data_IF_117155995806
#
_entry.id   IF_117155995806
#
_cell.length_a   1.000
_cell.length_b   1.000
_cell.length_c   1.000
_cell.angle_alpha   90.00
_cell.angle_beta   90.00
_cell.angle_gamma   90.00
#
_symmetry.space_group_name_H-M   'P 1'
#
loop_
_entity.id
_entity.type
_entity.pdbx_description
1 polymer ?
#
# COMPACT_ATOMS: atom_id res chain seq x y z
N UNK A 1 15.38 -16.87 3.07
CA UNK A 1 15.67 -16.26 1.71
C UNK A 1 15.97 -14.91 1.89
N UNK A 2 14.40 -14.48 1.34
CA UNK A 2 14.81 -12.81 1.54
C UNK A 2 14.97 -12.05 2.55
N UNK A 3 14.93 -12.89 3.44
CA UNK A 3 14.83 -12.30 4.59
C UNK A 3 16.61 -11.68 4.53
N UNK A 4 17.30 -12.19 4.19
CA UNK A 4 19.05 -11.55 3.82
C UNK A 4 19.22 -10.26 3.37
N UNK A 5 18.55 -10.39 2.27
CA UNK A 5 18.20 -9.29 1.52
C UNK A 5 17.57 -8.28 1.91
N UNK A 6 17.01 -8.66 2.35
CA UNK A 6 16.00 -7.48 3.12
C UNK A 6 16.54 -6.68 4.30
N UNK A 7 17.18 -6.58 4.50
CA UNK A 7 18.24 -5.62 5.44
C UNK A 7 18.39 -4.51 4.62
N UNK A 8 19.20 -4.35 3.70
CA UNK A 8 19.37 -3.27 3.17
C UNK A 8 17.98 -2.89 2.20
N UNK A 9 17.82 -4.39 1.19
CA UNK A 9 16.04 -3.92 0.46
C UNK A 9 14.70 -3.41 1.17
N UNK A 10 15.05 -3.27 2.43
CA UNK A 10 14.05 -3.23 3.19
C UNK A 10 14.10 -1.74 3.90
N UNK A 11 15.29 -0.85 3.83
CA UNK A 11 15.36 0.43 4.06
C UNK A 11 15.14 1.29 2.76
N UNK A 12 15.57 0.52 1.73
CA UNK A 12 15.23 1.06 0.63
C UNK A 12 13.85 1.39 0.10
N UNK A 13 13.50 0.26 0.65
CA UNK A 13 11.68 -0.02 0.00
C UNK A 13 10.96 1.22 1.02
N UNK A 14 11.64 1.64 2.19
CA UNK A 14 10.66 2.19 3.23
C UNK A 14 10.94 3.68 2.80
N UNK A 15 12.13 4.25 2.52
CA UNK A 15 12.41 5.59 1.64
C UNK A 15 11.22 5.50 0.90
N UNK A 16 11.31 4.52 -0.10
CA UNK A 16 10.65 4.50 -1.39
C UNK A 16 9.29 4.93 -1.25
N UNK A 17 8.77 4.07 -0.44
CA UNK A 17 7.52 4.06 0.57
C UNK A 17 7.04 5.51 0.84
N UNK A 18 7.80 5.61 1.71
CA UNK A 18 7.48 6.96 1.91
C UNK A 18 7.11 8.25 1.20
N UNK A 19 8.30 8.26 0.15
CA UNK A 19 8.36 9.26 -0.84
C UNK A 19 6.65 9.24 -1.66
N UNK A 20 6.45 8.01 -2.08
CA UNK A 20 4.63 7.40 -2.54
C UNK A 20 4.05 7.97 -1.65
N UNK A 21 3.74 7.66 -0.65
CA UNK A 21 2.72 8.16 0.00
C UNK A 21 2.64 9.38 0.30
N UNK A 22 3.64 9.66 0.37
CA UNK A 22 3.48 11.66 0.87
C UNK A 22 2.52 12.45 -0.63
N UNK A 23 2.66 11.07 -1.93
CA UNK A 23 2.12 11.64 -2.93
C UNK A 23 0.41 11.21 -3.00
N UNK A 24 0.03 10.05 -2.10
CA UNK A 24 -1.07 9.43 -2.42
C UNK A 24 -2.31 10.60 -1.21
N UNK A 25 -3.67 10.53 -1.50
CA UNK A 25 -4.51 11.25 -0.62
C UNK A 25 -4.11 10.17 0.51
N UNK A 26 -5.36 10.98 1.36
CA UNK A 26 -5.36 10.10 2.63
C UNK A 26 -6.11 9.39 2.81
N UNK A 27 -6.72 8.78 1.51
CA UNK A 27 -8.20 7.20 1.55
C UNK A 27 -6.80 6.12 0.91
N UNK A 28 -6.02 7.10 -0.02
CA UNK A 28 -5.05 6.06 -0.08
C UNK A 28 -4.04 5.66 0.88
N UNK A 29 -3.62 6.28 1.18
CA UNK A 29 -2.40 6.05 2.19
C UNK A 29 -3.20 5.27 3.28
N UNK A 30 -4.15 5.42 3.88
CA UNK A 30 -5.01 4.61 5.20
C UNK A 30 -5.15 3.11 4.07
N UNK A 31 -5.13 3.11 3.13
CA UNK A 31 -5.90 1.60 2.06
C UNK A 31 -4.42 0.47 2.32
N UNK A 32 -2.80 1.41 2.09
CA UNK A 32 -1.75 0.64 1.60
C UNK A 32 -1.16 0.43 3.23
N UNK A 33 -1.67 1.44 4.14
CA UNK A 33 -1.10 1.13 5.16
C UNK A 33 -2.34 0.07 6.23
N UNK A 34 -3.37 -0.57 5.46
CA UNK A 34 -4.37 -1.30 6.10
C UNK A 34 -3.57 -2.63 5.86
N UNK A 35 -3.65 -2.24 4.36
CA UNK A 35 -3.05 -3.94 3.40
C UNK A 35 -1.74 -4.34 3.56
N UNK A 36 -0.68 -3.35 4.30
CA UNK A 36 0.33 -4.15 3.99
C UNK A 36 1.18 -3.46 5.25
N UNK A 37 0.77 -3.15 6.49
CA UNK A 37 1.61 -2.70 7.95
C UNK A 37 0.54 -3.64 8.42
N UNK A 38 -0.78 -3.57 8.18
CA UNK A 38 -1.85 -4.26 9.62
C UNK A 38 -2.03 -6.12 8.64
N UNK A 39 -1.93 -6.11 7.53
CA UNK A 39 -2.06 -7.63 6.99
C UNK A 39 -3.44 -7.91 6.79
N UNK A 40 -4.31 -6.43 6.64
CA UNK A 40 -5.84 -6.81 6.57
C UNK A 40 -6.51 -7.50 5.33
N UNK A 41 -7.39 -8.32 5.06
CA UNK A 41 -7.79 -8.30 3.45
C UNK A 41 -8.66 -7.20 2.86
N UNK A 42 -8.86 -7.23 1.39
CA UNK A 42 -9.19 -6.10 1.06
C UNK A 42 -11.17 -5.89 1.83
N UNK A 43 -11.60 -7.02 2.12
CA UNK A 43 -13.06 -6.94 2.53
C UNK A 43 -12.98 -6.25 3.93
N UNK A 44 -11.65 -6.96 4.75
CA UNK A 44 -11.82 -5.75 5.83
C UNK A 44 -11.13 -4.32 5.70
N UNK A 45 -10.46 -3.95 4.79
CA UNK A 45 -10.41 -2.92 4.47
C UNK A 45 -11.32 -2.28 4.29
N UNK A 46 -12.18 -2.43 3.43
CA UNK A 46 -13.48 -1.79 3.04
C UNK A 46 -14.52 -1.48 4.01
N UNK A 47 -14.54 -2.59 4.86
CA UNK A 47 -15.61 -2.72 6.43
C UNK A 47 -14.77 -1.29 7.06
N UNK A 48 -13.58 -1.43 7.35
CA UNK A 48 -13.16 -0.27 8.16
C UNK A 48 -13.06 1.08 7.42
N UNK A 49 -13.16 1.18 5.97
CA UNK A 49 -13.34 2.36 5.34
C UNK A 49 -14.72 3.02 4.91
N UNK A 50 -15.47 1.69 5.45
CA UNK A 50 -17.38 2.25 4.53
C UNK A 50 -17.28 2.02 3.11
N UNK A 51 -16.58 1.60 2.59
CA UNK A 51 -16.60 1.30 1.15
C UNK A 51 -17.02 0.05 0.87
N UNK A 52 -17.19 -0.36 -0.56
CA UNK A 52 -17.45 -1.64 -1.06
C UNK A 52 -15.85 -2.44 -1.16
N UNK A 53 -15.67 -3.81 -1.04
CA UNK A 53 -14.65 -4.14 -1.47
C UNK A 53 -13.86 -4.30 -2.91
N UNK A 54 -14.81 -3.47 -4.33
CA UNK A 54 -14.62 -3.78 -5.52
C UNK A 54 -14.24 -2.20 -5.07
N UNK A 55 -14.40 -1.33 -4.28
CA UNK A 55 -13.88 0.14 -4.62
C UNK A 55 -12.73 0.23 -3.88
N UNK A 56 -11.97 -1.51 -2.48
CA UNK A 56 -10.66 -0.96 -2.48
C UNK A 56 -9.74 -1.79 -3.36
N UNK A 57 -10.53 -2.69 -4.24
CA UNK A 57 -9.68 -3.47 -5.06
C UNK A 57 -9.41 -2.23 -6.25
N UNK A 58 -10.26 -1.37 -6.65
CA UNK A 58 -9.65 -0.85 -7.85
C UNK A 58 -8.88 0.71 -7.15
N UNK A 59 -8.88 0.53 -6.24
CA UNK A 59 -8.23 1.77 -5.40
C UNK A 59 -6.78 1.17 -5.56
N UNK A 60 -6.66 0.10 -4.54
CA UNK A 60 -4.94 -1.05 -5.15
C UNK A 60 -4.80 -0.55 -6.31
N UNK A 61 -5.52 -1.15 -6.80
CA UNK A 61 -4.69 -1.61 -8.11
C UNK A 61 -4.53 0.09 -9.04
N UNK A 62 -5.10 1.09 -8.58
CA UNK A 62 -4.73 2.58 -9.22
C UNK A 62 -3.28 2.62 -8.49
N UNK A 63 -3.25 2.55 -7.10
CA UNK A 63 -2.46 3.04 -6.50
C UNK A 63 -0.88 2.12 -6.90
N UNK A 64 -1.05 0.38 -7.17
CA UNK A 64 0.02 0.01 -7.64
C UNK A 64 0.51 0.42 -8.90
N UNK A 65 -0.69 1.04 -9.58
CA UNK A 65 -0.08 1.23 -10.96
C UNK A 65 1.12 2.57 -10.91
N UNK A 66 0.52 3.41 -10.25
CA UNK A 66 1.40 5.06 -9.63
C UNK A 66 2.63 4.47 -9.34
N UNK A 67 2.77 3.31 -8.33
CA UNK A 67 4.48 2.94 -7.85
C UNK A 67 4.59 2.92 -9.20
N UNK A 68 3.99 1.92 -10.10
CA UNK A 68 4.87 1.09 -10.82
C UNK A 68 5.80 2.11 -11.83
N UNK A 69 4.68 3.38 -11.80
CA UNK A 69 4.85 4.40 -13.07
C UNK A 69 5.97 5.09 -12.16
N UNK A 70 6.42 5.29 -11.39
CA UNK A 70 7.37 5.68 -10.12
C UNK A 70 8.97 5.15 -10.47
N UNK A 71 8.60 3.85 -10.65
CA UNK A 71 10.06 3.06 -10.75
C UNK A 71 10.27 3.41 -12.33
#
# INVERSE_FOLDING_TARGET
LQEKENGQDAALNRIFLDEILKKLDARERQLIYMRYFKDMTQTEIAAEMGVSQVQVSRMEKRILKQLKDQT
#
